data_IF_760348891335
#
_entry.id   IF_760348891335
#
_cell.length_a   1.000
_cell.length_b   1.000
_cell.length_c   1.000
_cell.angle_alpha   90.00
_cell.angle_beta   90.00
_cell.angle_gamma   90.00
#
_symmetry.space_group_name_H-M   'P 1'
#
loop_
_entity.id
_entity.type
_entity.pdbx_description
1 polymer ?
#
# COMPACT_ATOMS: atom_id res chain seq x y z
N UNK A 1 11.53 -3.84 20.98
CA UNK A 1 11.69 -2.03 21.20
C UNK A 1 12.12 -1.11 19.78
N UNK A 2 12.24 -2.13 18.61
CA UNK A 2 13.15 -1.61 17.50
C UNK A 2 11.77 -1.10 16.65
N UNK A 3 10.88 -1.80 16.36
CA UNK A 3 9.59 -1.73 15.60
C UNK A 3 8.50 -0.26 15.98
N UNK A 4 8.59 -0.52 17.75
CA UNK A 4 7.54 0.50 18.53
C UNK A 4 8.44 1.99 18.50
N UNK A 5 9.48 2.48 17.78
CA UNK A 5 10.37 3.15 17.72
C UNK A 5 10.24 4.01 16.24
N UNK A 6 9.80 2.65 14.98
CA UNK A 6 9.59 3.18 14.22
C UNK A 6 7.90 3.93 13.86
N UNK A 7 7.59 2.80 14.76
CA UNK A 7 5.64 2.84 14.49
C UNK A 7 5.82 4.70 15.01
N UNK A 8 6.28 4.83 15.99
CA UNK A 8 6.37 6.37 16.72
C UNK A 8 6.86 7.29 15.84
N UNK A 9 7.64 6.92 14.90
CA UNK A 9 8.25 8.20 14.03
C UNK A 9 7.67 7.97 12.78
N UNK A 10 7.48 7.00 12.43
CA UNK A 10 6.02 7.14 11.27
C UNK A 10 4.68 8.00 11.22
N UNK A 11 4.38 7.68 12.65
CA UNK A 11 3.30 8.66 13.39
C UNK A 11 3.19 10.48 13.40
N UNK A 12 4.67 10.31 13.79
CA UNK A 12 5.13 11.92 13.51
C UNK A 12 5.62 12.27 12.64
N UNK A 13 6.10 11.64 11.56
CA UNK A 13 5.91 11.97 9.94
C UNK A 13 4.63 12.29 9.15
N UNK A 14 3.69 11.40 9.43
CA UNK A 14 2.60 11.55 9.33
C UNK A 14 1.39 13.17 9.64
N UNK A 15 1.64 13.09 10.78
CA UNK A 15 1.00 14.29 11.50
C UNK A 15 1.83 15.56 11.01
N UNK A 16 3.40 15.60 10.77
CA UNK A 16 3.67 16.88 10.58
C UNK A 16 3.94 16.99 8.84
N UNK A 17 3.37 16.22 8.60
CA UNK A 17 3.16 16.53 6.74
C UNK A 17 2.17 16.74 6.50
N UNK A 18 1.19 16.51 7.16
CA UNK A 18 -0.31 16.53 7.03
C UNK A 18 -0.93 18.14 7.68
N UNK A 19 0.45 19.12 8.38
CA UNK A 19 0.23 20.46 8.83
C UNK A 19 1.63 21.17 8.15
N UNK A 20 1.99 21.03 7.14
CA UNK A 20 3.14 21.66 6.50
C UNK A 20 2.11 22.46 5.68
N UNK A 21 2.82 23.93 5.99
CA UNK A 21 2.29 24.90 5.12
C UNK A 21 2.31 24.57 3.18
N UNK A 22 1.22 24.96 2.55
CA UNK A 22 1.11 24.74 0.88
C UNK A 22 2.32 25.28 -0.16
N UNK A 23 2.83 26.23 0.48
CA UNK A 23 4.45 26.51 -0.26
C UNK A 23 5.51 25.67 -0.05
N UNK A 24 5.45 24.73 1.29
CA UNK A 24 6.13 23.78 1.61
C UNK A 24 6.03 22.28 0.95
N UNK A 25 4.37 22.49 0.88
CA UNK A 25 4.09 20.78 0.00
C UNK A 25 4.41 21.18 -0.89
N UNK A 26 3.67 22.15 -2.21
CA UNK A 26 3.98 22.40 -3.69
C UNK A 26 5.60 22.35 -3.56
N UNK A 27 6.76 22.69 -3.13
CA UNK A 27 8.14 22.21 -2.83
C UNK A 27 8.78 21.01 -3.39
N UNK A 28 7.80 19.97 -2.17
CA UNK A 28 8.44 18.95 -1.84
C UNK A 28 7.54 18.14 -3.32
N UNK A 29 6.45 18.45 -3.25
CA UNK A 29 5.87 17.21 -4.59
C UNK A 29 5.84 17.80 -6.00
N UNK A 30 6.04 19.07 -5.93
CA UNK A 30 6.04 19.69 -7.45
C UNK A 30 6.69 18.61 -8.98
N UNK A 31 7.93 17.91 -8.18
CA UNK A 31 8.41 16.89 -8.81
C UNK A 31 7.47 15.60 -9.80
N UNK A 32 6.46 15.33 -8.33
CA UNK A 32 5.69 14.19 -8.34
C UNK A 32 4.64 14.51 -9.01
N UNK A 33 4.24 15.54 -9.29
CA UNK A 33 2.49 16.26 -9.90
C UNK A 33 2.82 15.43 -11.43
N UNK A 34 3.40 14.96 -12.13
CA UNK A 34 3.63 14.48 -13.46
C UNK A 34 2.49 15.11 -14.38
N UNK A 35 2.31 16.42 -14.35
CA UNK A 35 1.44 17.29 -15.24
C UNK A 35 0.58 16.94 -16.16
N UNK A 36 0.59 17.02 -17.16
CA UNK A 36 0.18 16.42 -18.67
C UNK A 36 0.81 15.20 -19.24
N UNK A 37 1.97 14.69 -18.26
CA UNK A 37 2.88 13.47 -18.98
C UNK A 37 2.16 12.22 -18.76
N UNK A 38 1.98 11.61 -19.86
CA UNK A 38 1.43 10.37 -19.83
C UNK A 38 -0.33 10.72 -20.11
N UNK A 39 -0.75 11.65 -20.13
CA UNK A 39 -2.14 11.45 -20.46
C UNK A 39 -2.15 11.41 -21.87
N UNK A 40 -3.10 10.61 -22.40
CA UNK A 40 -3.63 10.37 -24.09
C UNK A 40 -4.86 10.63 -24.18
N UNK A 41 -5.24 10.89 -24.89
CA UNK A 41 -7.05 10.78 -25.68
C UNK A 41 -6.74 9.85 -26.92
N UNK A 42 -7.39 8.93 -26.37
CA UNK A 42 -7.75 7.64 -27.43
C UNK A 42 -9.44 7.92 -28.60
N UNK A 43 -8.73 8.17 -29.28
CA UNK A 43 -9.76 8.74 -29.94
C UNK A 43 -11.31 7.46 -30.11
N UNK A 44 -11.01 6.56 -30.27
CA UNK A 44 -11.56 5.46 -30.98
C UNK A 44 -12.73 5.43 -29.71
N UNK A 45 -12.36 5.38 -28.52
CA UNK A 45 -13.44 5.14 -27.15
C UNK A 45 -14.11 6.70 -26.48
N UNK A 46 -13.44 8.18 -27.60
CA UNK A 46 -13.46 9.26 -26.62
C UNK A 46 -13.11 9.14 -25.43
N UNK A 47 -12.06 8.47 -25.09
CA UNK A 47 -12.18 8.35 -23.59
C UNK A 47 -10.45 9.41 -23.47
N UNK A 48 -10.04 9.47 -22.15
CA UNK A 48 -8.56 9.41 -21.55
C UNK A 48 -8.11 8.61 -21.04
N UNK A 49 -7.04 8.74 -20.89
CA UNK A 49 -6.12 7.04 -20.31
C UNK A 49 -4.67 8.13 -19.98
N UNK A 50 -4.54 7.43 -18.25
CA UNK A 50 -3.00 8.08 -18.25
C UNK A 50 -2.17 6.47 -18.11
N UNK A 51 -1.35 6.73 -18.93
CA UNK A 51 -0.57 5.88 -19.38
C UNK A 51 0.80 5.56 -18.21
N UNK A 52 1.00 6.81 -17.60
CA UNK A 52 1.71 6.73 -16.32
C UNK A 52 1.27 5.95 -15.26
N UNK A 53 0.15 6.10 -14.46
CA UNK A 53 -0.61 5.68 -13.59
C UNK A 53 -0.86 4.29 -13.95
N UNK A 54 -1.63 3.46 -15.05
CA UNK A 54 -1.71 2.31 -16.18
C UNK A 54 -0.11 1.47 -15.91
N UNK A 55 0.91 1.82 -16.02
CA UNK A 55 2.23 1.50 -16.18
C UNK A 55 2.46 1.11 -14.74
N UNK A 56 2.59 1.90 -13.75
CA UNK A 56 2.57 1.66 -12.41
C UNK A 56 1.60 1.03 -11.64
N UNK A 57 0.35 0.66 -11.96
CA UNK A 57 -0.10 -0.01 -11.69
C UNK A 57 0.40 -1.61 -11.95
N UNK A 58 0.77 -1.52 -12.79
CA UNK A 58 1.19 -2.79 -13.84
C UNK A 58 2.52 -3.22 -13.19
N UNK A 59 3.09 -2.33 -12.78
CA UNK A 59 4.45 -2.36 -12.38
C UNK A 59 4.65 -3.13 -10.99
N UNK A 60 3.27 -2.26 -10.02
CA UNK A 60 2.95 -3.09 -9.07
C UNK A 60 2.68 -4.32 -8.82
N UNK A 61 1.59 -4.65 -9.55
CA UNK A 61 1.21 -6.42 -9.42
C UNK A 61 2.23 -7.05 -10.12
N UNK A 62 2.90 -6.70 -11.02
CA UNK A 62 4.32 -7.73 -11.05
C UNK A 62 4.58 -7.93 -9.87
N UNK A 63 5.42 -6.72 -9.22
CA UNK A 63 6.30 -6.75 -8.06
C UNK A 63 5.53 -7.64 -7.16
N UNK A 64 4.20 -7.27 -6.33
CA UNK A 64 3.88 -7.97 -5.77
C UNK A 64 3.57 -9.70 -5.79
N UNK A 65 3.12 -9.82 -7.14
CA UNK A 65 3.33 -11.32 -7.12
C UNK A 65 4.63 -11.99 -7.20
N UNK A 66 6.08 -11.01 -7.88
CA UNK A 66 7.05 -12.03 -7.81
C UNK A 66 8.05 -11.06 -6.94
N UNK A 67 7.57 -10.75 -6.12
CA UNK A 67 8.55 -10.32 -4.70
C UNK A 67 9.55 -10.65 -3.82
N UNK A 68 8.98 -12.38 -3.51
CA UNK A 68 9.78 -13.40 -2.75
C UNK A 68 10.79 -13.41 -3.41
N UNK A 69 11.16 -13.80 -4.90
CA UNK A 69 12.45 -13.77 -5.72
C UNK A 69 13.06 -12.48 -5.76
N UNK A 70 12.68 -11.80 -5.31
CA UNK A 70 13.79 -10.55 -5.20
C UNK A 70 14.39 -9.70 -3.90
N UNK A 71 15.41 -9.81 -4.36
CA UNK A 71 16.88 -9.47 -3.01
C UNK A 71 16.34 -8.38 -2.18
N UNK A 72 16.32 -8.31 -1.23
CA UNK A 72 16.28 -6.84 -0.51
C UNK A 72 14.66 -6.12 -1.00
N UNK A 73 13.85 -7.38 -0.98
CA UNK A 73 12.48 -6.82 -1.22
C UNK A 73 11.60 -6.18 -0.76
N UNK A 74 11.43 -5.76 0.73
CA UNK A 74 11.47 -4.99 1.57
C UNK A 74 11.78 -3.63 1.21
N UNK A 75 12.80 -3.71 0.99
CA UNK A 75 13.77 -2.15 1.09
C UNK A 75 13.03 -1.18 -0.66
N UNK A 76 13.11 -2.38 -1.41
CA UNK A 76 12.74 -1.48 -2.87
C UNK A 76 11.09 -1.05 -2.70
N UNK A 77 10.12 -1.97 -2.26
CA UNK A 77 8.69 -2.01 -1.86
C UNK A 77 8.80 -0.75 -0.93
N UNK A 78 9.56 -0.64 0.14
CA UNK A 78 9.84 0.76 0.86
C UNK A 78 10.19 2.05 0.05
N UNK A 79 10.98 1.80 -0.75
CA UNK A 79 11.47 3.43 -1.89
C UNK A 79 10.24 3.52 -2.76
N UNK A 80 9.65 2.32 -3.54
CA UNK A 80 8.41 2.45 -4.68
C UNK A 80 7.23 2.85 -3.53
N UNK A 81 7.14 3.00 -2.54
CA UNK A 81 5.98 3.59 -1.88
C UNK A 81 6.20 4.50 -1.64
N UNK A 82 7.01 4.90 -1.22
CA UNK A 82 7.35 6.38 -0.88
C UNK A 82 7.11 6.99 -1.96
N UNK A 83 7.57 7.02 -3.37
CA UNK A 83 7.44 7.45 -4.85
C UNK A 83 6.17 7.53 -4.85
N UNK A 84 5.26 6.62 -4.35
CA UNK A 84 3.82 6.21 -4.88
C UNK A 84 2.97 7.49 -4.39
N UNK A 85 3.43 7.06 -2.66
CA UNK A 85 2.98 8.20 -2.07
C UNK A 85 3.20 10.12 -2.16
N UNK A 86 4.35 10.53 -2.63
CA UNK A 86 4.57 11.51 -3.00
C UNK A 86 3.98 11.87 -3.94
N UNK A 87 3.70 10.98 -5.11
CA UNK A 87 2.81 11.23 -6.27
C UNK A 87 1.66 11.26 -6.24
N UNK A 88 0.93 10.61 -5.16
CA UNK A 88 -0.48 10.79 -4.64
C UNK A 88 -0.86 12.15 -3.61
N UNK A 89 0.34 12.55 -2.94
CA UNK A 89 0.32 13.59 -2.22
C UNK A 89 0.39 14.99 -3.19
N UNK A 90 0.81 14.63 -4.31
CA UNK A 90 0.97 15.34 -5.50
C UNK A 90 -0.19 16.30 -5.55
N UNK A 91 -1.11 14.91 -6.59
CA UNK A 91 -2.03 14.80 -6.73
C UNK A 91 -3.37 15.22 -6.02
N UNK A 92 -3.09 15.05 -4.73
CA UNK A 92 -4.30 15.67 -3.55
C UNK A 92 -3.91 17.12 -3.56
N UNK A 93 -2.87 17.50 -3.39
CA UNK A 93 -2.54 18.98 -3.34
C UNK A 93 -3.21 19.86 -4.22
N UNK A 94 -2.75 19.15 -5.74
CA UNK A 94 -3.55 20.17 -7.10
C UNK A 94 -5.24 20.63 -6.99
N UNK A 95 -5.62 19.09 -6.71
CA UNK A 95 -6.77 18.91 -6.83
C UNK A 95 -7.95 19.55 -5.58
N UNK A 96 -7.06 19.61 -4.74
CA UNK A 96 -7.88 20.71 -3.70
C UNK A 96 -7.02 22.23 -3.78
N UNK A 97 -6.74 22.50 -4.29
CA UNK A 97 -6.12 23.79 -4.44
C UNK A 97 -7.00 24.77 -3.99
N UNK A 98 -7.90 25.07 -5.26
CA UNK A 98 -9.53 25.52 -5.21
C UNK A 98 -10.29 25.70 -3.83
N UNK A 99 -10.44 24.50 -2.98
CA UNK A 99 -11.07 23.90 -2.20
C UNK A 99 -11.16 24.86 -0.70
N UNK A 100 -12.25 24.91 -0.12
CA UNK A 100 -11.98 25.32 1.30
C UNK A 100 -10.36 24.40 2.35
N UNK A 101 -10.07 25.04 3.03
CA UNK A 101 -9.19 25.02 3.61
C UNK A 101 -9.09 23.72 4.50
N UNK A 102 -10.35 23.71 5.22
CA UNK A 102 -10.69 22.33 5.70
C UNK A 102 -10.67 21.22 4.91
N UNK A 103 -11.67 21.02 3.84
CA UNK A 103 -11.21 20.28 2.99
C UNK A 103 -10.28 19.76 2.73
N UNK A 104 -9.42 20.99 2.28
CA UNK A 104 -7.72 20.12 1.72
C UNK A 104 -7.44 19.52 2.95
N UNK A 105 -7.25 20.65 3.65
CA UNK A 105 -6.47 19.24 4.86
C UNK A 105 -7.48 18.34 5.15
N UNK A 106 -8.47 17.95 5.40
CA UNK A 106 -9.06 16.51 6.09
C UNK A 106 -8.26 15.62 4.25
N UNK A 107 -8.68 16.19 3.13
CA UNK A 107 -7.69 15.10 2.51
C UNK A 107 -6.44 14.57 2.45
N UNK A 108 -5.30 15.74 2.95
CA UNK A 108 -4.10 15.10 3.04
C UNK A 108 -3.73 14.69 3.83
N UNK A 109 -4.87 14.88 5.20
CA UNK A 109 -4.42 14.54 6.45
C UNK A 109 -4.50 12.50 6.28
N UNK A 110 -5.57 12.52 5.59
CA UNK A 110 -6.27 11.20 5.86
C UNK A 110 -5.34 10.45 4.36
N UNK A 111 -4.93 10.93 3.42
CA UNK A 111 -4.06 10.38 2.72
C UNK A 111 -2.81 9.91 3.21
N UNK A 112 -2.20 10.74 4.12
CA UNK A 112 -1.17 10.59 4.93
C UNK A 112 -0.97 9.35 6.39
N UNK A 113 -2.41 9.58 6.45
CA UNK A 113 -3.11 8.46 7.74
C UNK A 113 -2.87 7.08 6.94
N UNK A 114 -3.42 6.83 6.02
CA UNK A 114 -3.97 5.74 5.19
C UNK A 114 -2.40 5.52 4.29
N UNK A 115 -1.47 6.04 4.25
CA UNK A 115 -0.19 6.21 3.79
C UNK A 115 0.99 5.45 5.15
N UNK A 116 0.66 5.95 6.00
CA UNK A 116 1.26 5.61 7.53
C UNK A 116 1.13 4.44 7.71
N UNK A 117 -0.21 4.00 8.14
CA UNK A 117 -0.63 2.68 8.25
C UNK A 117 -0.27 1.95 7.39
N UNK A 118 -0.80 1.74 6.27
CA UNK A 118 -0.16 1.30 5.23
C UNK A 118 1.38 0.51 4.75
N UNK A 119 2.41 1.40 4.72
CA UNK A 119 3.58 1.87 5.22
C UNK A 119 4.07 0.51 6.23
N UNK A 120 3.30 0.92 7.78
CA UNK A 120 3.74 0.08 8.47
C UNK A 120 3.27 -1.48 8.52
N UNK A 121 2.28 -1.42 7.91
CA UNK A 121 1.22 -2.90 7.99
C UNK A 121 1.87 -3.79 6.94
N UNK A 122 2.35 -3.26 5.44
CA UNK A 122 2.91 -3.67 4.86
C UNK A 122 4.33 -4.51 5.00
N UNK A 123 5.02 -3.58 5.58
CA UNK A 123 6.83 -3.90 6.13
C UNK A 123 6.76 -4.56 7.54
N UNK A 124 6.22 -4.83 7.77
CA UNK A 124 5.39 -5.79 9.22
C UNK A 124 5.23 -5.03 10.53
N UNK A 125 5.63 -3.75 10.37
CA UNK A 125 5.81 -3.39 12.08
C UNK A 125 4.83 -3.56 12.83
N UNK A 126 3.38 -4.12 12.49
CA UNK A 126 2.54 -4.04 13.08
C UNK A 126 2.25 -5.83 13.59
N UNK A 127 2.97 -6.45 12.38
CA UNK A 127 2.56 -8.04 13.12
C UNK A 127 3.84 -8.74 13.42
N UNK A 128 4.98 -7.93 13.81
CA UNK A 128 6.50 -8.20 14.62
C UNK A 128 7.23 -9.36 13.37
N UNK A 129 6.97 -8.75 12.35
CA UNK A 129 7.88 -9.22 11.17
C UNK A 129 7.11 -10.57 10.54
N UNK A 130 6.18 -10.98 11.52
CA UNK A 130 5.66 -12.30 11.16
C UNK A 130 5.74 -13.51 9.90
N UNK A 131 5.70 -12.05 8.73
CA UNK A 131 5.56 -13.45 7.38
C UNK A 131 7.37 -13.34 6.92
N UNK A 132 8.44 -12.50 7.38
CA UNK A 132 9.75 -12.66 7.10
C UNK A 132 10.23 -14.43 6.88
N UNK A 133 10.02 -14.47 8.56
CA UNK A 133 11.14 -15.91 8.21
C UNK A 133 10.11 -17.29 7.44
N UNK A 134 8.87 -17.01 7.42
CA UNK A 134 7.76 -17.80 7.01
C UNK A 134 8.00 -17.94 5.12
N UNK A 135 8.31 -16.50 4.35
CA UNK A 135 9.04 -16.62 3.37
C UNK A 135 9.96 -16.97 2.66
N UNK A 136 11.28 -16.88 3.93
CA UNK A 136 12.47 -17.69 3.36
C UNK A 136 11.85 -18.91 3.08
N UNK A 137 11.40 -19.92 4.18
CA UNK A 137 10.74 -21.08 4.37
C UNK A 137 9.85 -21.36 2.82
N UNK A 138 9.12 -20.67 2.32
CA UNK A 138 8.06 -20.82 1.11
C UNK A 138 9.33 -20.57 0.04
N UNK A 139 10.03 -19.71 -0.01
CA UNK A 139 11.04 -19.74 -1.17
C UNK A 139 12.17 -21.14 -1.26
N UNK A 140 12.17 -21.82 -0.35
CA UNK A 140 13.36 -22.65 -0.19
C UNK A 140 12.11 -24.03 -0.65
N UNK A 141 11.08 -24.26 -0.08
CA UNK A 141 10.05 -25.33 -0.37
C UNK A 141 9.89 -24.91 -1.98
N UNK A 142 9.43 -24.14 -2.33
CA UNK A 142 9.34 -23.45 -3.72
C UNK A 142 10.59 -23.82 -4.99
N UNK A 143 11.93 -23.78 -4.73
CA UNK A 143 13.36 -24.44 -4.85
C UNK A 143 13.35 -25.82 -5.11
N UNK A 144 12.56 -26.42 -3.68
CA UNK A 144 12.53 -28.09 -3.26
C UNK A 144 11.14 -28.38 -4.40
N UNK A 145 10.63 -27.60 -5.56
CA UNK A 145 9.10 -28.42 -6.16
C UNK A 145 8.17 -28.83 -4.59
N UNK A 146 8.06 -28.98 -3.66
CA UNK A 146 7.20 -29.19 -2.87
C UNK A 146 6.16 -27.80 -2.99
N UNK A 147 5.74 -27.42 -3.46
CA UNK A 147 4.71 -26.26 -3.57
C UNK A 147 3.75 -26.67 -4.55
N UNK A 148 4.12 -27.50 -5.37
CA UNK A 148 2.75 -27.96 -6.09
C UNK A 148 1.91 -29.38 -5.94
N UNK A 149 2.66 -29.86 -4.89
CA UNK A 149 1.92 -30.95 -4.11
C UNK A 149 0.73 -30.57 -3.50
N UNK A 150 -0.58 -30.98 -3.40
CA UNK A 150 -1.99 -30.49 -2.94
C UNK A 150 -1.56 -30.65 -1.24
N UNK A 151 -1.25 -31.85 -1.45
CA UNK A 151 -0.74 -32.19 0.31
C UNK A 151 0.01 -30.79 0.99
N UNK A 152 0.81 -30.42 0.22
CA UNK A 152 1.62 -29.00 1.07
C UNK A 152 0.60 -27.92 0.88
N UNK A 153 0.03 -27.88 0.24
CA UNK A 153 -1.01 -26.51 0.18
C UNK A 153 -1.87 -26.69 1.60
N UNK A 154 -2.56 -27.92 1.55
CA UNK A 154 -3.53 -27.87 3.14
C UNK A 154 -3.04 -28.31 4.09
N UNK A 155 -1.16 -28.51 4.12
CA UNK A 155 -0.81 -28.66 5.36
C UNK A 155 0.34 -27.48 6.29
N UNK A 156 0.83 -26.88 5.35
CA UNK A 156 1.51 -25.73 4.90
C UNK A 156 1.37 -23.97 5.27
N UNK A 157 1.86 -23.62 6.00
CA UNK A 157 1.11 -22.12 5.79
C UNK A 157 1.85 -21.12 5.24
N UNK A 158 2.56 -21.81 4.78
CA UNK A 158 3.88 -20.99 3.87
C UNK A 158 3.20 -20.22 2.51
N UNK A 159 2.40 -20.96 1.93
CA UNK A 159 1.75 -20.44 0.84
C UNK A 159 1.02 -19.06 1.36
N UNK A 160 0.46 -19.36 1.98
CA UNK A 160 -0.84 -18.36 2.63
C UNK A 160 -0.15 -17.06 2.81
N UNK A 161 1.01 -17.53 3.98
CA UNK A 161 1.54 -16.29 4.13
C UNK A 161 1.80 -15.37 3.27
N UNK A 162 2.64 -15.77 2.20
CA UNK A 162 3.19 -15.41 0.89
C UNK A 162 1.78 -14.62 -0.11
N UNK A 163 1.00 -15.28 0.01
CA UNK A 163 -0.19 -14.48 -0.59
C UNK A 163 -0.70 -13.42 0.25
N UNK A 164 -0.69 -13.52 1.85
CA UNK A 164 -1.65 -12.48 2.31
C UNK A 164 -0.57 -11.05 2.91
N UNK A 165 0.91 -11.84 2.70
CA UNK A 165 2.03 -10.82 2.30
C UNK A 165 1.67 -9.64 0.77
N UNK A 166 1.99 -10.99 -0.59
CA UNK A 166 1.65 -10.40 -1.18
C UNK A 166 0.14 -9.17 -1.35
N UNK A 167 -0.76 -9.40 -1.10
CA UNK A 167 -2.07 -8.76 -0.72
C UNK A 167 -1.86 -7.63 0.06
N UNK A 168 -0.65 -7.36 1.12
CA UNK A 168 -0.27 -6.57 1.55
C UNK A 168 0.35 -5.57 1.08
N UNK A 169 1.01 -5.76 0.63
CA UNK A 169 1.93 -5.29 -0.77
C UNK A 169 0.77 -4.02 -1.74
N UNK A 170 0.45 -5.10 -2.25
CA UNK A 170 -0.33 -4.86 -3.39
C UNK A 170 -1.48 -3.91 -2.89
N UNK A 171 -2.32 -4.25 -2.15
CA UNK A 171 -3.24 -3.01 -1.58
C UNK A 171 -3.68 -1.95 -1.78
N UNK A 172 -1.91 -1.39 -1.07
CA UNK A 172 -1.71 0.14 -0.73
C UNK A 172 -1.34 0.80 -1.55
N UNK A 173 -0.37 -0.22 -2.68
CA UNK A 173 0.11 0.22 -3.79
C UNK A 173 -0.96 1.24 -5.18
N UNK A 174 -1.94 -0.09 -5.35
CA UNK A 174 -2.90 -0.21 -6.11
C UNK A 174 -4.22 0.53 -5.96
N UNK A 175 -4.31 1.37 -4.63
CA UNK A 175 -5.47 1.86 -3.98
C UNK A 175 -4.60 3.47 -4.39
N UNK A 176 -2.86 3.76 -3.75
CA UNK A 176 -2.45 5.38 -4.15
C UNK A 176 -2.99 5.52 -5.75
N UNK A 177 -1.88 4.48 -6.88
CA UNK A 177 -2.25 4.59 -7.95
C UNK A 177 -3.46 4.55 -8.55
N UNK A 178 -4.37 4.17 -8.34
CA UNK A 178 -5.81 4.32 -8.71
C UNK A 178 -5.95 5.55 -8.40
N UNK A 179 -6.09 6.34 -6.72
CA UNK A 179 -6.43 7.53 -6.73
C UNK A 179 -5.61 8.49 -7.62
N UNK A 180 -4.58 8.21 -7.48
CA UNK A 180 -3.27 8.91 -8.32
C UNK A 180 -3.82 8.99 -9.88
N UNK A 181 -3.94 8.32 -10.54
CA UNK A 181 -4.61 8.26 -11.60
C UNK A 181 -6.25 9.07 -11.68
N UNK A 182 -7.18 8.74 -10.88
CA UNK A 182 -7.94 9.25 -11.02
C UNK A 182 -7.85 10.81 -10.86
N UNK A 183 -7.74 11.43 -9.44
CA UNK A 183 -7.26 12.97 -9.90
C UNK A 183 -6.84 13.71 -10.53
N UNK A 184 -6.17 12.86 -11.50
CA UNK A 184 -5.65 13.82 -12.85
C UNK A 184 -6.47 13.56 -14.03
N UNK A 185 -7.32 12.53 -14.01
CA UNK A 185 -8.16 12.90 -14.99
C UNK A 185 -9.55 13.33 -15.26
N UNK A 186 -10.04 13.24 -13.57
CA UNK A 186 -10.80 13.97 -13.33
C UNK A 186 -11.18 15.27 -12.61
N UNK A 187 -10.07 15.46 -12.06
CA UNK A 187 -9.32 16.91 -11.26
C UNK A 187 -10.04 17.23 -10.16
N UNK A 188 -10.87 15.99 -9.32
CA UNK A 188 -11.68 15.82 -8.52
C UNK A 188 -10.93 14.77 -7.39
N UNK A 189 -11.89 15.01 -6.31
CA UNK A 189 -11.29 13.78 -5.50
C UNK A 189 -12.01 12.82 -5.55
N UNK A 190 -11.76 11.40 -5.56
CA UNK A 190 -13.00 10.28 -5.88
C UNK A 190 -13.98 10.27 -4.85
N UNK A 191 -14.93 10.85 -4.94
CA UNK A 191 -16.30 11.00 -4.40
C UNK A 191 -17.06 12.04 -4.73
N UNK A 192 -18.87 11.70 -5.41
CA UNK A 192 -19.19 12.89 -5.63
C UNK A 192 -19.48 14.30 -3.82
N UNK A 193 -19.80 13.51 -3.07
CA UNK A 193 -19.55 14.27 -2.25
C UNK A 193 -18.23 13.97 -0.94
N UNK A 194 -17.73 15.01 -0.25
CA UNK A 194 -17.22 14.89 0.70
C UNK A 194 -16.97 13.87 1.62
N UNK A 195 -18.08 13.87 2.23
CA UNK A 195 -18.43 12.78 3.43
C UNK A 195 -18.33 11.06 2.96
N UNK A 196 -18.82 11.25 1.52
CA UNK A 196 -18.24 9.80 1.36
C UNK A 196 -16.56 9.43 1.30
N UNK A 197 -15.73 10.37 0.48
CA UNK A 197 -14.78 10.28 0.66
C UNK A 197 -13.94 10.11 2.19
N UNK A 198 -14.29 10.59 3.15
CA UNK A 198 -13.90 10.32 4.44
C UNK A 198 -14.42 8.90 4.82
N UNK A 199 -15.69 8.86 4.81
CA UNK A 199 -16.30 7.01 5.00
C UNK A 199 -15.02 6.25 4.45
N UNK A 200 -14.99 6.33 3.02
CA UNK A 200 -14.38 5.46 2.26
C UNK A 200 -12.54 5.30 2.44
N UNK A 201 -11.67 6.74 3.13
CA UNK A 201 -10.84 6.56 3.78
C UNK A 201 -10.68 5.84 5.11
N UNK A 202 -11.39 6.16 5.73
CA UNK A 202 -11.49 5.50 6.93
C UNK A 202 -11.81 3.60 6.82
N UNK A 203 -12.43 3.41 5.90
CA UNK A 203 -12.84 1.83 6.32
C UNK A 203 -11.71 1.97 5.31
N UNK A 204 -11.17 1.97 4.23
CA UNK A 204 -9.39 1.06 3.83
C UNK A 204 -8.50 1.45 5.00
N UNK A 205 -8.46 2.35 5.83
CA UNK A 205 -7.54 2.39 6.82
C UNK A 205 -7.81 1.20 7.50
N UNK A 206 -8.70 0.95 7.86
CA UNK A 206 -9.64 -0.14 9.21
C UNK A 206 -9.40 -1.56 8.43
N UNK A 207 -9.47 -1.55 7.04
CA UNK A 207 -8.94 -2.88 6.68
C UNK A 207 -7.59 -3.31 6.64
N UNK A 208 -6.91 -2.15 6.01
CA UNK A 208 -5.15 -2.35 6.21
C UNK A 208 -4.87 -2.62 7.47
N UNK A 209 -5.29 -2.14 8.28
CA UNK A 209 -5.05 -2.61 9.94
C UNK A 209 -5.87 -3.98 10.33
N UNK A 210 -6.71 -4.20 10.22
CA UNK A 210 -7.22 -5.42 10.17
C UNK A 210 -6.66 -6.64 9.95
N UNK A 211 -6.20 -6.43 8.55
CA UNK A 211 -5.22 -7.58 7.57
C UNK A 211 -3.99 -7.33 8.57
N UNK A 212 -3.18 -6.42 8.83
CA UNK A 212 -2.21 -5.95 9.37
C UNK A 212 -1.76 -6.74 10.69
N UNK A 213 -2.83 -6.86 11.83
CA UNK A 213 -2.99 -7.05 13.06
C UNK A 213 -3.14 -8.50 12.96
N UNK A 214 -4.15 -8.53 12.30
CA UNK A 214 -5.09 -9.95 13.20
C UNK A 214 -4.68 -10.84 11.61
N UNK A 215 -4.47 -10.83 10.32
CA UNK A 215 -4.24 -12.06 9.25
C UNK A 215 -3.58 -13.07 9.29
N UNK A 216 -2.37 -12.85 9.99
CA UNK A 216 -0.89 -13.88 10.38
C UNK A 216 -1.47 -14.88 11.67
N UNK A 217 -1.48 -14.42 12.38
CA UNK A 217 -2.41 -15.05 13.67
C UNK A 217 -3.55 -15.74 13.32
N UNK A 218 -4.39 -15.26 12.76
CA UNK A 218 -5.81 -16.14 12.03
C UNK A 218 -5.42 -17.21 11.38
N UNK A 219 -4.22 -16.89 10.93
CA UNK A 219 -4.02 -18.26 9.70
C UNK A 219 -3.04 -18.99 10.99
N UNK A 220 -2.17 -18.63 11.49
CA UNK A 220 -1.87 -19.71 12.39
C UNK A 220 -2.39 -20.48 13.28
N UNK A 221 -3.76 -20.05 13.67
CA UNK A 221 -4.98 -20.64 13.96
C UNK A 221 -5.39 -21.67 13.68
N UNK A 222 -5.84 -21.70 12.09
CA UNK A 222 -5.74 -22.32 10.92
C UNK A 222 -5.94 -23.42 10.42
N UNK A 223 -3.82 -23.60 10.78
CA UNK A 223 -2.93 -24.36 10.80
C UNK A 223 -2.89 -25.47 11.47
N UNK A 224 -3.15 -24.81 13.11
CA UNK A 224 -3.00 -25.18 14.24
C UNK A 224 -1.37 -25.60 14.62
N UNK A 225 -0.48 -24.31 14.64
CA UNK A 225 0.13 -24.42 14.86
C UNK A 225 1.19 -24.84 16.10
N UNK A 226 0.26 -24.18 17.07
CA UNK A 226 0.51 -24.11 18.61
C UNK A 226 0.25 -25.36 18.73
N UNK A 227 -1.02 -26.31 18.10
CA UNK A 227 -1.06 -28.02 18.64
C UNK A 227 0.24 -28.35 18.27
N UNK A 228 0.58 -28.15 16.99
CA UNK A 228 1.87 -28.37 16.54
C UNK A 228 3.46 -28.49 17.02
N UNK A 229 3.67 -27.25 17.60
CA UNK A 229 4.53 -26.52 18.62
C UNK A 229 4.70 -27.58 20.10
N UNK A 230 3.06 -27.95 20.68
CA UNK A 230 3.43 -28.59 22.14
C UNK A 230 3.70 -29.64 21.36
N UNK A 231 3.58 -30.78 20.48
CA UNK A 231 3.75 -31.83 20.72
C UNK A 231 5.06 -32.81 19.84
N UNK A 232 6.14 -31.30 19.90
CA UNK A 232 7.61 -31.08 19.26
C UNK A 232 8.43 -31.03 20.14
#
# INVERSE_FOLDING_TARGET
MGDYIVIGIVLVFVVLMSILPKPVYNAITRAFSMHKNGIRRIQKYRTTTDSIGNLMLGISIVFCIFYCFIPFYSFLYGIFFIVSHLCLLAQANRVTTKKPKQIAKTVIFLTNVFAGVSFLGALGFLNGHASVAVINQFMIDFHAHKVFNILYLLQNRTWMYWLFQGALFMFPLFIMWSHFKYMRLENSVKAVYFVTYIIKMLFLIMIVLCFSCGAFDFLDMVYQVDALKKLA
#
